data_IF_616922296724
#
_entry.id   IF_616922296724
#
_cell.length_a   1.000
_cell.length_b   1.000
_cell.length_c   1.000
_cell.angle_alpha   90.00
_cell.angle_beta   90.00
_cell.angle_gamma   90.00
#
_symmetry.space_group_name_H-M   'P 1'
#
loop_
_entity.id
_entity.type
_entity.pdbx_description
1 polymer ?
#
# COMPACT_ATOMS: atom_id res chain seq x y z
N UNK A 1 15.00 -28.13 -19.97
CA UNK A 1 14.60 -27.45 -18.46
C UNK A 1 13.85 -26.66 -18.94
N UNK A 2 12.13 -26.10 -18.34
CA UNK A 2 11.12 -24.89 -18.33
C UNK A 2 11.68 -24.25 -17.45
N UNK A 3 12.41 -22.65 -18.09
CA UNK A 3 12.32 -21.75 -18.07
C UNK A 3 10.92 -20.73 -17.55
N UNK A 4 11.03 -21.04 -15.85
CA UNK A 4 10.01 -20.46 -15.69
C UNK A 4 10.05 -19.33 -15.79
N UNK A 5 9.40 -18.49 -16.96
CA UNK A 5 9.36 -16.64 -16.99
C UNK A 5 9.14 -16.00 -15.79
N UNK A 6 10.15 -15.57 -15.74
CA UNK A 6 9.96 -14.39 -13.98
C UNK A 6 9.72 -13.29 -15.00
N UNK A 7 8.22 -13.05 -14.24
CA UNK A 7 7.25 -12.09 -14.43
C UNK A 7 8.23 -10.29 -14.05
N UNK A 8 8.34 -10.25 -14.91
CA UNK A 8 9.08 -8.68 -14.59
C UNK A 8 7.86 -7.92 -13.84
N UNK A 9 8.34 -7.68 -12.71
CA UNK A 9 7.71 -6.79 -11.76
C UNK A 9 7.62 -5.09 -12.07
N UNK A 10 6.48 -4.84 -13.25
CA UNK A 10 7.25 -3.46 -13.41
C UNK A 10 7.46 -2.05 -11.68
N UNK A 11 8.71 -1.53 -11.84
CA UNK A 11 9.21 -0.77 -10.81
C UNK A 11 8.44 0.07 -10.41
N UNK A 12 7.60 1.02 -11.53
CA UNK A 12 7.25 2.25 -11.57
C UNK A 12 5.88 2.46 -12.28
N UNK A 13 4.94 3.46 -11.26
CA UNK A 13 3.58 3.74 -12.43
C UNK A 13 3.27 4.97 -12.52
N UNK A 14 2.46 4.77 -13.73
CA UNK A 14 2.17 6.07 -14.30
C UNK A 14 1.04 6.60 -13.04
N UNK A 15 0.64 8.02 -13.13
CA UNK A 15 -0.58 8.73 -12.48
C UNK A 15 -1.81 7.48 -13.02
N UNK A 16 -1.93 7.79 -14.50
CA UNK A 16 -2.78 7.09 -15.24
C UNK A 16 -3.14 5.69 -15.30
N UNK A 17 -2.16 4.49 -15.07
CA UNK A 17 -2.21 3.27 -14.46
C UNK A 17 -2.64 3.20 -12.96
N UNK A 18 -2.25 3.94 -11.96
CA UNK A 18 -2.61 4.46 -10.58
C UNK A 18 -4.01 4.54 -10.61
N UNK A 19 -4.47 5.38 -11.51
CA UNK A 19 -6.03 6.15 -11.21
C UNK A 19 -7.15 4.81 -11.28
N UNK A 20 -6.41 3.99 -12.95
CA UNK A 20 -7.36 3.13 -13.63
C UNK A 20 -7.40 2.12 -12.34
N UNK A 21 -6.58 1.54 -11.70
CA UNK A 21 -6.76 0.61 -10.77
C UNK A 21 -7.46 0.65 -9.35
N UNK A 22 -7.73 2.05 -8.75
CA UNK A 22 -8.47 2.36 -8.00
C UNK A 22 -10.02 2.47 -8.75
N UNK A 23 -10.20 2.81 -10.28
CA UNK A 23 -11.03 3.46 -10.85
C UNK A 23 -11.27 4.46 -10.56
N UNK A 24 -10.80 5.76 -10.32
CA UNK A 24 -10.44 7.18 -10.04
C UNK A 24 -10.18 7.80 -10.97
N UNK A 25 -10.48 9.18 -10.67
CA UNK A 25 -9.67 10.17 -11.76
C UNK A 25 -8.50 10.47 -11.10
N UNK A 26 -7.38 10.76 -12.22
CA UNK A 26 -6.38 10.85 -12.07
C UNK A 26 -5.92 12.24 -11.14
N UNK A 27 -7.34 13.28 -11.35
CA UNK A 27 -7.56 14.56 -10.35
C UNK A 27 -7.12 14.38 -9.06
N UNK A 28 -7.80 12.95 -8.52
CA UNK A 28 -8.02 13.06 -6.86
C UNK A 28 -6.84 12.29 -6.44
N UNK A 29 -5.92 11.69 -7.48
CA UNK A 29 -4.43 10.57 -7.23
C UNK A 29 -3.40 11.73 -7.01
N UNK A 30 -3.81 13.07 -7.95
CA UNK A 30 -3.09 14.51 -7.54
C UNK A 30 -3.30 14.95 -6.51
N UNK A 31 -4.44 15.05 -5.97
CA UNK A 31 -5.28 15.51 -5.22
C UNK A 31 -4.72 15.42 -3.36
N UNK A 32 -4.47 13.69 -3.54
CA UNK A 32 -3.95 12.98 -2.85
C UNK A 32 -2.49 13.11 -2.17
N UNK A 33 -1.97 13.06 -2.81
CA UNK A 33 -0.28 13.48 -3.14
C UNK A 33 -0.42 14.76 -2.71
N UNK A 34 -1.14 15.93 -2.84
CA UNK A 34 -0.87 17.07 -1.96
C UNK A 34 -1.30 17.20 -0.64
N UNK A 35 -2.56 16.44 -0.10
CA UNK A 35 -3.16 15.88 0.89
C UNK A 35 -2.12 15.23 1.69
N UNK A 36 -1.26 14.24 1.39
CA UNK A 36 -0.76 13.40 2.41
C UNK A 36 0.43 13.39 2.23
N UNK A 37 1.22 13.44 3.23
CA UNK A 37 2.69 13.42 2.89
C UNK A 37 3.06 11.99 2.63
N UNK A 38 2.56 10.91 2.62
CA UNK A 38 2.57 9.58 2.66
C UNK A 38 3.22 9.03 0.85
N UNK A 39 2.51 10.40 0.23
CA UNK A 39 2.58 9.47 -1.18
C UNK A 39 3.66 10.60 -1.75
N UNK A 40 4.74 10.06 -2.01
CA UNK A 40 6.18 10.87 -2.11
C UNK A 40 6.31 10.12 -4.28
N UNK A 41 5.24 10.37 -5.27
CA UNK A 41 6.14 9.96 -6.43
C UNK A 41 7.44 10.66 -6.77
N UNK A 42 8.37 9.96 -7.53
CA UNK A 42 9.47 10.52 -7.97
C UNK A 42 8.96 11.24 -9.16
N UNK A 43 9.25 12.67 -9.62
CA UNK A 43 9.43 12.99 -10.90
C UNK A 43 10.46 12.50 -11.81
N UNK A 44 10.34 11.99 -12.55
CA UNK A 44 11.18 11.52 -14.26
C UNK A 44 11.78 12.75 -14.93
N UNK A 45 12.51 12.41 -15.33
CA UNK A 45 13.01 14.13 -16.31
C UNK A 45 12.26 15.08 -17.22
N UNK A 46 11.08 14.06 -17.29
CA UNK A 46 10.52 14.61 -18.26
C UNK A 46 8.72 15.64 -17.01
N UNK A 47 9.11 15.34 -15.67
CA UNK A 47 8.29 16.08 -15.02
C UNK A 47 6.81 15.36 -14.29
N UNK A 48 6.83 13.74 -15.41
CA UNK A 48 5.67 13.05 -15.23
C UNK A 48 6.12 12.12 -13.41
N UNK A 49 4.66 11.87 -13.03
CA UNK A 49 4.81 11.09 -11.49
C UNK A 49 5.38 9.84 -11.94
N UNK A 50 6.22 9.08 -11.31
CA UNK A 50 6.66 7.72 -10.86
C UNK A 50 6.06 6.66 -9.39
N UNK A 51 5.13 6.56 -9.72
CA UNK A 51 4.94 5.57 -8.53
C UNK A 51 4.78 4.88 -8.27
N UNK A 52 5.79 4.30 -6.64
CA UNK A 52 6.31 3.17 -6.25
C UNK A 52 5.07 2.03 -6.14
N UNK A 53 5.49 0.99 -6.05
CA UNK A 53 4.68 -0.23 -5.49
C UNK A 53 4.03 0.04 -4.02
N UNK A 54 5.25 1.05 -3.34
CA UNK A 54 4.70 1.44 -1.92
C UNK A 54 3.79 2.58 -1.57
N UNK A 55 4.31 3.75 -2.77
CA UNK A 55 3.03 4.70 -3.12
C UNK A 55 2.02 4.05 -3.30
N UNK A 56 1.70 3.04 -4.09
CA UNK A 56 0.56 2.40 -4.77
C UNK A 56 -0.54 1.87 -3.10
N UNK A 57 0.37 1.26 -2.26
CA UNK A 57 0.06 0.51 -1.09
C UNK A 57 -0.81 1.92 -0.25
N UNK A 58 0.20 2.59 -0.29
CA UNK A 58 -0.66 4.10 0.52
C UNK A 58 -1.87 4.37 -0.21
N UNK A 59 -1.65 5.18 -1.58
CA UNK A 59 -3.33 5.00 -1.80
C UNK A 59 -4.20 4.30 -1.79
N UNK A 60 -4.00 2.73 -2.09
CA UNK A 60 -4.68 1.42 -1.53
C UNK A 60 -5.67 2.06 0.13
N UNK A 61 -4.46 2.14 1.04
CA UNK A 61 -5.18 2.40 2.31
C UNK A 61 -6.00 3.90 2.34
N UNK A 62 -5.60 5.06 1.59
CA UNK A 62 -6.36 6.21 1.96
C UNK A 62 -7.62 6.28 0.99
N UNK A 63 -7.97 5.32 -0.08
CA UNK A 63 -8.86 4.76 -0.70
C UNK A 63 -9.89 4.44 0.54
N UNK A 64 -9.51 3.21 0.97
CA UNK A 64 -10.22 2.38 2.07
C UNK A 64 -10.31 3.41 2.93
N UNK A 65 -9.90 4.53 3.40
CA UNK A 65 -10.61 5.29 4.52
C UNK A 65 -11.52 6.50 3.99
N UNK A 66 -11.12 6.89 2.70
CA UNK A 66 -11.88 8.34 2.44
C UNK A 66 -13.22 7.51 1.66
N UNK A 67 -13.27 6.54 0.81
CA UNK A 67 -14.49 6.26 0.00
C UNK A 67 -15.15 5.09 0.77
N UNK A 68 -14.35 3.77 1.01
CA UNK A 68 -14.99 2.43 1.68
C UNK A 68 -15.65 3.18 3.05
N UNK A 69 -14.94 3.27 4.39
CA UNK A 69 -15.03 3.46 5.77
C UNK A 69 -15.74 5.53 5.64
N UNK A 70 -15.83 6.25 4.22
CA UNK A 70 -16.34 7.67 4.57
C UNK A 70 -15.75 8.46 5.18
N UNK A 71 -14.19 8.26 5.86
CA UNK A 71 -13.80 9.26 6.60
C UNK A 71 -13.56 10.55 5.96
N UNK A 72 -13.41 12.01 6.37
CA UNK A 72 -13.02 13.02 6.04
C UNK A 72 -11.53 12.97 5.91
N UNK A 73 -11.13 13.85 5.13
CA UNK A 73 -9.85 13.50 4.48
C UNK A 73 -8.91 14.38 5.81
N UNK A 74 -9.45 14.87 6.22
CA UNK A 74 -8.67 15.06 8.05
C UNK A 74 -8.61 14.47 8.51
N UNK A 75 -9.80 13.60 9.08
CA UNK A 75 -9.88 12.00 9.97
C UNK A 75 -8.50 11.16 9.26
N UNK A 76 -8.88 10.84 7.93
CA UNK A 76 -7.86 9.94 7.29
C UNK A 76 -6.42 10.28 7.54
N UNK A 77 -6.30 11.46 7.54
CA UNK A 77 -4.51 12.16 7.91
C UNK A 77 -4.37 11.62 9.47
N UNK A 78 -5.60 12.30 10.11
CA UNK A 78 -5.49 11.62 11.55
C UNK A 78 -5.62 10.24 12.42
N UNK A 79 -5.96 9.56 11.16
CA UNK A 79 -5.71 7.92 11.32
C UNK A 79 -4.63 7.57 11.12
N UNK A 80 -4.08 8.13 10.34
CA UNK A 80 -2.74 7.38 9.06
C UNK A 80 -1.23 7.97 10.46
N UNK A 81 -1.52 9.56 10.89
CA UNK A 81 -0.39 9.70 11.64
C UNK A 81 -0.14 8.72 13.30
N UNK A 82 -1.72 8.89 13.73
CA UNK A 82 -1.79 7.97 14.82
C UNK A 82 -1.32 6.59 14.88
N UNK A 83 -1.89 6.11 13.34
CA UNK A 83 -1.60 4.97 12.87
C UNK A 83 0.04 4.39 12.63
N UNK A 84 0.69 4.64 11.94
CA UNK A 84 2.30 4.13 12.22
C UNK A 84 2.74 3.61 12.96
N UNK A 85 2.34 3.97 14.65
CA UNK A 85 3.34 2.77 15.76
C UNK A 85 1.86 1.90 15.65
N UNK A 86 0.77 2.03 15.55
CA UNK A 86 -0.39 0.80 16.23
C UNK A 86 -0.14 -0.07 15.05
N UNK A 87 -0.68 0.14 13.62
CA UNK A 87 -0.15 -0.53 12.83
C UNK A 87 0.90 -1.54 12.69
N UNK A 88 2.06 -0.74 12.82
CA UNK A 88 3.33 -1.47 12.56
C UNK A 88 3.41 -2.71 14.50
N UNK A 89 3.03 -2.21 15.29
CA UNK A 89 2.42 -2.79 16.37
C UNK A 89 1.78 -3.95 16.27
N UNK A 90 0.62 -3.61 15.82
CA UNK A 90 -0.42 -4.80 15.30
C UNK A 90 0.06 -5.72 13.95
N UNK A 91 1.00 -4.94 13.05
CA UNK A 91 1.38 -6.19 12.37
C UNK A 91 3.02 -7.26 12.66
N UNK A 92 3.69 -6.42 13.79
CA UNK A 92 4.72 -6.98 14.62
C UNK A 92 3.73 -7.89 15.12
N UNK A 93 2.91 -8.13 15.82
CA UNK A 93 1.51 -9.26 16.58
C UNK A 93 1.21 -10.31 15.46
N UNK A 94 0.70 -9.61 14.10
CA UNK A 94 0.48 -10.62 13.07
C UNK A 94 1.19 -11.90 12.75
N UNK A 95 2.39 -10.95 12.43
CA UNK A 95 3.60 -11.86 12.13
C UNK A 95 4.32 -12.74 13.18
N UNK A 96 4.19 -12.47 14.55
CA UNK A 96 4.36 -13.47 15.82
C UNK A 96 3.31 -14.58 15.89
N UNK A 97 1.99 -13.83 15.51
CA UNK A 97 1.08 -15.24 16.14
C UNK A 97 1.42 -15.75 14.35
N UNK A 98 1.33 -15.91 13.58
CA UNK A 98 2.03 -16.50 12.22
C UNK A 98 2.87 -17.39 12.71
N UNK A 99 4.05 -16.83 12.99
CA UNK A 99 4.77 -17.80 13.82
C UNK A 99 4.78 -18.79 14.85
N UNK A 100 4.26 -18.51 15.70
CA UNK A 100 3.62 -19.71 16.67
C UNK A 100 2.60 -20.44 16.10
N UNK A 101 1.61 -19.73 14.85
CA UNK A 101 0.79 -21.11 14.36
C UNK A 101 1.84 -21.75 13.58
N UNK A 102 2.33 -21.40 13.07
CA UNK A 102 3.81 -22.39 11.84
C UNK A 102 4.36 -23.43 12.93
N UNK A 103 4.90 -22.92 14.08
CA UNK A 103 5.80 -23.78 14.99
C UNK A 103 4.53 -24.60 15.54
N UNK A 104 3.38 -24.34 16.18
CA UNK A 104 2.46 -25.55 16.39
C UNK A 104 2.05 -26.41 15.32
N UNK A 105 1.94 -26.05 14.14
CA UNK A 105 1.84 -26.86 13.13
C UNK A 105 2.80 -27.85 12.85
N UNK A 106 4.08 -27.11 12.70
CA UNK A 106 4.99 -28.38 12.92
C UNK A 106 5.15 -29.38 14.01
N UNK A 107 5.11 -28.79 15.18
CA UNK A 107 5.04 -29.60 16.60
C UNK A 107 3.86 -31.04 15.82
N UNK A 108 2.75 -30.82 15.85
CA UNK A 108 1.61 -31.90 15.63
C UNK A 108 2.27 -32.69 14.43
N UNK A 109 3.29 -32.18 13.27
CA UNK A 109 3.00 -32.82 12.11
C UNK A 109 4.45 -34.17 12.50
N UNK A 110 4.90 -33.92 13.41
CA UNK A 110 6.11 -34.39 14.09
C UNK A 110 5.75 -35.46 14.93
N UNK A 111 4.37 -35.64 15.24
CA UNK A 111 3.65 -36.30 16.03
C UNK A 111 3.17 -37.48 15.89
#
# INVERSE_FOLDING_TARGET
MAYKEKEIEKIYYSIGEVAEMFNVAPSLIRFWESEFDLIQPKKNRKGNRQFTKEDIDHVRTIYHLVKEKGFTLQGAKEMLKNDTQAVRDKMDLLDSLKKVRQFLVQVREKL
#
